data_IF_261811148322
#
_entry.id   IF_261811148322
#
_cell.length_a   1.000
_cell.length_b   1.000
_cell.length_c   1.000
_cell.angle_alpha   90.00
_cell.angle_beta   90.00
_cell.angle_gamma   90.00
#
_symmetry.space_group_name_H-M   'P 1'
#
loop_
_entity.id
_entity.type
_entity.pdbx_description
1 polymer ?
#
# COMPACT_ATOMS: atom_id res chain seq x y z
N UNK A 1 -1.73 -4.67 -26.68
CA UNK A 1 -2.22 -5.79 -26.65
C UNK A 1 -3.77 -6.82 -26.59
N UNK A 2 -3.93 -7.68 -26.99
CA UNK A 2 -5.76 -8.14 -26.38
C UNK A 2 -5.83 -8.49 -25.53
N UNK A 3 -7.37 -7.90 -25.66
CA UNK A 3 -7.59 -8.22 -23.80
C UNK A 3 -7.71 -9.56 -23.18
N UNK A 4 -7.59 -10.19 -23.56
CA UNK A 4 -8.05 -11.87 -23.73
C UNK A 4 -6.16 -12.34 -22.67
N UNK A 5 -5.18 -11.80 -23.21
CA UNK A 5 -3.83 -11.93 -23.17
C UNK A 5 -3.63 -11.12 -21.72
N UNK A 6 -4.12 -10.30 -21.10
CA UNK A 6 -3.89 -9.41 -20.09
C UNK A 6 -4.82 -9.50 -19.09
N UNK A 7 -5.89 -10.20 -19.61
CA UNK A 7 -6.87 -11.12 -18.39
C UNK A 7 -6.11 -12.49 -18.21
N UNK A 8 -5.82 -13.18 -19.26
CA UNK A 8 -5.17 -14.20 -18.61
C UNK A 8 -3.85 -14.28 -17.51
N UNK A 9 -2.80 -12.76 -18.09
CA UNK A 9 -2.15 -12.62 -17.38
C UNK A 9 -2.03 -12.61 -15.56
N UNK A 10 -3.31 -11.48 -15.51
CA UNK A 10 -3.98 -11.55 -14.10
C UNK A 10 -4.89 -12.58 -13.50
N UNK A 11 -5.17 -13.44 -14.15
CA UNK A 11 -5.49 -14.42 -13.79
C UNK A 11 -4.72 -15.65 -13.18
N UNK A 12 -3.44 -15.43 -14.06
CA UNK A 12 -2.21 -16.54 -13.42
C UNK A 12 -1.60 -15.87 -12.44
N UNK A 13 -1.31 -14.62 -12.59
CA UNK A 13 -0.71 -13.46 -11.24
C UNK A 13 -1.47 -13.65 -9.86
N UNK A 14 -2.93 -13.92 -9.79
CA UNK A 14 -3.70 -14.05 -9.28
C UNK A 14 -4.26 -15.37 -8.53
N UNK A 15 -3.76 -16.48 -9.67
CA UNK A 15 -3.75 -17.75 -9.25
C UNK A 15 -2.41 -18.32 -8.04
N UNK A 16 -1.25 -17.65 -8.51
CA UNK A 16 -0.25 -17.73 -8.03
C UNK A 16 -0.07 -17.35 -6.38
N UNK A 17 -0.67 -16.01 -6.43
CA UNK A 17 -0.72 -15.51 -5.17
C UNK A 17 -1.76 -16.16 -4.02
N UNK A 18 -2.92 -16.48 -5.14
CA UNK A 18 -3.93 -17.58 -3.77
C UNK A 18 -3.10 -18.68 -3.67
N UNK A 19 -2.60 -19.40 -4.26
CA UNK A 19 -1.87 -20.43 -4.34
C UNK A 19 -0.71 -20.25 -3.07
N UNK A 20 -0.17 -19.56 -2.88
CA UNK A 20 0.75 -19.10 -1.87
C UNK A 20 0.30 -18.93 -0.80
N UNK A 21 -0.56 -18.24 -0.61
CA UNK A 21 -1.61 -17.68 0.51
C UNK A 21 -2.01 -18.96 1.00
N UNK A 22 -3.42 -19.85 0.50
CA UNK A 22 -3.57 -21.31 0.72
C UNK A 22 -2.31 -22.64 1.48
N UNK A 23 -0.98 -22.64 0.36
CA UNK A 23 -0.26 -23.07 0.84
C UNK A 23 0.53 -22.56 2.11
N UNK A 24 0.66 -21.49 2.75
CA UNK A 24 1.19 -21.12 3.81
C UNK A 24 0.07 -21.35 4.98
N UNK A 25 -1.40 -20.73 4.67
CA UNK A 25 -2.46 -21.21 5.77
C UNK A 25 -2.16 -22.58 5.90
N UNK A 26 -1.79 -23.48 5.23
CA UNK A 26 -2.18 -25.23 5.40
C UNK A 26 -0.56 -25.44 6.38
N UNK A 27 0.41 -24.72 5.93
CA UNK A 27 1.77 -24.69 6.82
C UNK A 27 1.82 -23.76 7.56
N UNK A 28 1.23 -23.30 8.64
CA UNK A 28 1.00 -22.23 9.12
C UNK A 28 2.22 -22.31 10.26
N UNK A 29 3.01 -23.63 10.60
CA UNK A 29 3.79 -24.05 11.34
C UNK A 29 5.13 -23.93 10.89
N UNK A 30 5.09 -24.38 9.70
CA UNK A 30 6.44 -24.16 8.76
C UNK A 30 7.46 -23.00 9.27
N UNK A 31 8.84 -23.37 9.22
CA UNK A 31 9.92 -22.11 9.37
C UNK A 31 9.63 -20.99 8.33
N UNK A 32 9.31 -21.45 7.46
CA UNK A 32 9.49 -20.67 5.67
C UNK A 32 8.26 -19.80 6.12
N UNK A 33 6.97 -20.24 6.73
CA UNK A 33 6.00 -18.86 7.04
C UNK A 33 6.17 -18.34 8.44
N UNK A 34 6.46 -19.09 9.37
CA UNK A 34 7.02 -18.22 10.46
C UNK A 34 8.50 -17.41 10.29
N UNK A 35 8.97 -17.13 9.40
CA UNK A 35 10.29 -16.03 9.50
C UNK A 35 9.84 -14.89 9.98
N UNK A 36 10.79 -14.10 10.37
CA UNK A 36 10.68 -12.66 10.60
C UNK A 36 10.98 -11.53 9.04
N UNK A 37 11.67 -12.18 7.97
CA UNK A 37 11.47 -11.85 6.88
C UNK A 37 10.44 -11.62 6.10
N UNK A 38 9.54 -12.62 6.44
CA UNK A 38 7.86 -12.39 6.12
C UNK A 38 6.94 -11.65 6.13
N UNK A 39 7.25 -11.44 7.99
CA UNK A 39 6.98 -10.03 8.69
C UNK A 39 7.22 -8.97 8.25
N UNK A 40 8.90 -9.06 8.16
CA UNK A 40 8.77 -7.31 7.71
C UNK A 40 8.59 -6.93 5.68
N UNK A 41 8.29 -8.35 5.31
CA UNK A 41 8.23 -8.18 3.91
C UNK A 41 6.89 -7.44 3.83
N UNK A 42 5.63 -8.11 4.58
CA UNK A 42 4.04 -7.81 4.83
C UNK A 42 4.30 -6.42 5.21
N UNK A 43 5.04 -5.49 5.76
CA UNK A 43 5.07 -4.65 6.03
C UNK A 43 4.86 -3.31 4.50
N UNK A 44 5.31 -4.00 3.66
CA UNK A 44 5.20 -3.29 2.68
C UNK A 44 3.93 -3.20 1.74
N UNK A 45 3.03 -3.86 2.65
CA UNK A 45 1.12 -3.25 2.26
C UNK A 45 1.20 -1.99 2.33
N UNK A 46 2.44 -1.02 3.01
CA UNK A 46 1.89 0.14 2.44
C UNK A 46 1.90 0.82 1.05
N UNK A 47 2.82 -0.05 0.12
CA UNK A 47 3.16 0.06 -1.21
C UNK A 47 1.95 -0.14 -2.45
N UNK A 48 1.00 0.19 -2.38
CA UNK A 48 -0.05 0.15 -3.29
C UNK A 48 0.11 0.61 -4.69
N UNK A 49 -0.64 0.84 -5.28
CA UNK A 49 -1.18 1.26 -6.70
C UNK A 49 -0.58 2.74 -7.23
N UNK A 50 -0.98 3.59 -6.02
CA UNK A 50 -0.60 4.70 -5.98
C UNK A 50 1.16 5.04 -5.75
N UNK A 51 2.00 3.69 -5.36
CA UNK A 51 3.29 4.02 -5.35
C UNK A 51 4.12 3.97 -6.52
N UNK A 52 3.16 3.50 -7.50
CA UNK A 52 3.87 3.18 -9.10
C UNK A 52 3.22 4.40 -9.61
N UNK A 53 1.90 4.57 -9.89
CA UNK A 53 0.82 5.77 -10.45
C UNK A 53 1.12 7.25 -10.20
N UNK A 54 0.98 7.48 -8.85
CA UNK A 54 0.57 8.72 -7.79
C UNK A 54 2.15 8.98 -7.70
N UNK A 55 2.48 8.80 -7.64
CA UNK A 55 4.41 9.09 -6.89
C UNK A 55 4.91 9.20 -8.27
N UNK A 56 4.87 8.78 -9.25
CA UNK A 56 5.42 9.24 -10.70
C UNK A 56 4.33 10.23 -10.98
N UNK A 57 3.20 10.60 -11.12
CA UNK A 57 2.05 11.49 -11.55
C UNK A 57 2.72 12.56 -10.68
N UNK A 58 2.96 12.73 -9.35
CA UNK A 58 2.92 13.73 -8.57
C UNK A 58 4.56 14.41 -8.36
N UNK A 59 5.72 13.73 -8.94
CA UNK A 59 6.96 14.16 -9.35
C UNK A 59 6.47 14.71 -10.49
N UNK A 60 6.04 14.41 -11.36
CA UNK A 60 5.83 15.20 -12.58
C UNK A 60 5.40 16.30 -12.98
N UNK A 61 4.33 16.42 -12.08
CA UNK A 61 3.31 17.84 -11.88
C UNK A 61 3.98 18.78 -10.75
N UNK A 62 4.34 17.85 -9.59
CA UNK A 62 4.58 18.65 -8.50
C UNK A 62 5.78 18.82 -8.14
N UNK A 63 6.84 17.97 -8.69
CA UNK A 63 8.44 18.25 -8.08
C UNK A 63 8.50 17.51 -7.24
N UNK A 64 9.58 18.23 -6.13
CA UNK A 64 9.55 18.05 -5.17
C UNK A 64 8.82 17.46 -3.66
N UNK A 65 7.52 17.69 -4.06
CA UNK A 65 6.47 17.41 -2.86
C UNK A 65 6.59 15.95 -2.76
N UNK A 66 6.52 14.87 -4.11
CA UNK A 66 6.27 14.01 -3.75
C UNK A 66 7.51 12.79 -3.02
N UNK A 67 8.63 13.49 -2.69
CA UNK A 67 9.63 13.28 -1.51
C UNK A 67 8.74 12.99 -0.36
N UNK A 68 7.83 13.78 0.12
CA UNK A 68 7.27 14.02 1.22
C UNK A 68 6.65 12.73 1.88
N UNK A 69 6.28 11.68 0.77
CA UNK A 69 5.60 10.89 0.94
C UNK A 69 6.62 9.48 1.65
N UNK A 70 7.98 9.93 1.08
CA UNK A 70 9.10 8.89 1.47
C UNK A 70 9.83 9.06 2.55
N UNK A 71 9.95 10.49 2.57
CA UNK A 71 10.36 11.49 3.48
C UNK A 71 10.28 10.93 5.16
N UNK A 72 8.76 10.94 5.16
CA UNK A 72 7.97 10.90 6.34
C UNK A 72 8.26 9.60 6.66
N UNK A 73 7.81 8.30 6.20
CA UNK A 73 8.12 6.93 6.86
C UNK A 73 9.68 7.12 7.15
N UNK A 74 10.47 7.22 6.40
CA UNK A 74 11.77 7.19 6.60
C UNK A 74 12.29 7.88 8.64
N UNK A 75 11.82 8.87 7.98
CA UNK A 75 12.18 9.87 9.55
C UNK A 75 11.63 9.56 10.92
N UNK A 76 10.76 9.05 10.65
CA UNK A 76 9.94 8.47 11.85
C UNK A 76 10.32 7.30 12.15
N UNK A 77 11.39 6.25 11.39
CA UNK A 77 11.55 5.02 11.77
C UNK A 77 12.12 4.49 13.33
N UNK A 78 12.75 5.54 13.40
CA UNK A 78 13.45 5.62 15.06
C UNK A 78 12.51 5.62 16.18
N UNK A 79 11.33 6.67 15.94
CA UNK A 79 10.70 6.49 16.89
C UNK A 79 9.17 5.71 16.71
N UNK A 80 9.59 5.57 15.50
CA UNK A 80 8.39 4.33 15.14
C UNK A 80 8.33 2.90 15.83
N UNK A 81 9.73 2.20 15.99
CA UNK A 81 10.28 1.43 16.44
C UNK A 81 9.86 1.64 17.90
N UNK A 82 10.42 2.57 18.58
CA UNK A 82 10.11 2.69 19.77
C UNK A 82 8.43 2.72 20.58
N UNK A 83 7.59 3.11 20.14
CA UNK A 83 5.77 3.41 19.94
C UNK A 83 5.95 2.29 19.41
N UNK A 84 5.42 1.39 18.29
CA UNK A 84 4.77 0.18 17.88
C UNK A 84 5.38 -0.96 18.73
N UNK A 85 6.56 -0.99 19.31
CA UNK A 85 7.11 -1.99 20.10
C UNK A 85 5.58 -2.01 21.46
N UNK A 86 5.79 -0.90 22.06
CA UNK A 86 4.60 -0.50 23.04
C UNK A 86 3.10 -0.72 22.66
N UNK A 87 3.23 -0.32 21.54
CA UNK A 87 1.28 -0.31 20.97
C UNK A 87 1.52 -2.27 20.73
N UNK A 88 1.84 -3.17 20.08
CA UNK A 88 2.08 -4.50 20.45
C UNK A 88 1.94 -5.15 21.23
N UNK A 89 2.83 -4.67 22.46
CA UNK A 89 2.76 -5.40 23.69
C UNK A 89 1.39 -5.01 24.15
N UNK A 90 0.85 -3.72 24.31
CA UNK A 90 -0.51 -3.37 25.00
C UNK A 90 -1.80 -4.03 24.37
N UNK A 91 -1.11 -4.12 22.47
CA UNK A 91 -2.48 -4.87 22.12
C UNK A 91 -2.56 -6.74 22.34
N UNK A 92 -1.01 -7.12 22.26
CA UNK A 92 -1.37 -8.82 22.33
C UNK A 92 -1.97 -9.11 23.91
N UNK A 93 -1.64 -8.20 25.11
CA UNK A 93 -2.46 -8.25 26.20
C UNK A 93 -3.88 -7.81 26.32
N UNK A 94 -4.24 -7.00 25.80
CA UNK A 94 -5.60 -6.73 25.79
C UNK A 94 -6.04 -7.36 24.38
N UNK A 95 -5.70 -8.23 23.69
CA UNK A 95 -6.31 -8.78 22.46
C UNK A 95 -7.16 -7.88 21.64
N UNK A 96 -6.37 -7.02 21.22
CA UNK A 96 -6.38 -5.70 20.36
C UNK A 96 -6.99 -6.40 18.88
N UNK A 97 -7.63 -6.33 18.16
CA UNK A 97 -8.01 -6.53 16.69
C UNK A 97 -8.67 -5.49 15.73
N UNK A 98 -8.35 -4.06 16.46
CA UNK A 98 -8.25 -3.43 15.90
C UNK A 98 -7.72 -2.33 15.64
N UNK A 99 -7.37 -0.88 15.39
CA UNK A 99 -7.25 0.25 15.63
C UNK A 99 -8.30 1.28 16.34
N UNK A 100 -9.89 1.05 15.99
CA UNK A 100 -10.79 1.41 16.63
C UNK A 100 -10.63 0.89 18.81
N UNK A 101 -10.51 -0.44 18.77
CA UNK A 101 -10.62 -1.00 19.46
C UNK A 101 -9.37 -0.12 20.36
N UNK A 102 -8.00 -0.47 19.99
CA UNK A 102 -6.89 0.59 20.67
C UNK A 102 -7.45 1.82 21.07
N UNK A 103 -7.91 2.69 20.44
CA UNK A 103 -8.35 4.30 21.23
C UNK A 103 -9.43 3.95 21.71
N UNK A 104 -10.55 2.88 21.76
CA UNK A 104 -11.35 2.60 22.65
C UNK A 104 -10.70 2.18 24.22
N UNK A 105 -9.87 1.15 23.90
CA UNK A 105 -9.27 0.78 25.26
C UNK A 105 -8.83 2.11 26.20
N UNK A 106 -8.02 2.87 25.24
CA UNK A 106 -7.29 3.94 25.93
C UNK A 106 -7.97 4.83 26.74
N UNK A 107 -8.97 4.78 26.27
CA UNK A 107 -10.12 5.74 27.20
C UNK A 107 -11.83 4.78 27.38
N UNK A 108 -11.13 3.88 28.33
CA UNK A 108 -11.79 3.26 29.42
C UNK A 108 -13.04 2.43 28.39
N UNK A 109 -12.43 1.78 27.35
CA UNK A 109 -13.33 0.62 26.48
C UNK A 109 -14.73 1.28 26.07
N UNK A 110 -14.65 2.96 26.11
CA UNK A 110 -15.60 3.58 25.16
C UNK A 110 -15.92 3.25 23.95
N UNK A 111 -17.39 2.69 23.88
CA UNK A 111 -17.76 1.48 22.67
C UNK A 111 -18.30 2.82 21.88
N UNK A 112 -18.74 4.02 22.27
CA UNK A 112 -18.66 5.37 21.42
C UNK A 112 -17.95 5.41 20.69
N UNK A 113 -17.22 5.82 20.68
CA UNK A 113 -15.73 6.19 20.57
C UNK A 113 -14.97 5.48 19.63
N UNK A 114 -14.99 3.67 20.01
CA UNK A 114 -14.52 3.27 19.32
C UNK A 114 -15.55 2.97 17.73
N UNK A 115 -17.16 3.10 18.08
CA UNK A 115 -17.93 3.18 16.84
C UNK A 115 -17.25 4.49 16.28
N UNK A 116 -16.94 5.59 16.68
CA UNK A 116 -16.99 6.86 15.93
C UNK A 116 -15.23 6.47 14.58
N UNK A 117 -14.31 5.84 15.75
CA UNK A 117 -12.73 5.77 14.78
C UNK A 117 -13.18 5.10 13.64
N UNK A 118 -14.44 3.94 14.03
CA UNK A 118 -14.70 3.01 12.88
C UNK A 118 -15.48 3.30 11.59
N UNK A 119 -16.11 4.29 11.96
CA UNK A 119 -16.97 5.64 11.21
C UNK A 119 -15.92 6.48 10.48
N UNK A 120 -15.32 6.93 10.71
CA UNK A 120 -14.01 7.62 10.44
C UNK A 120 -13.18 7.05 9.42
N UNK A 121 -12.67 6.07 10.05
CA UNK A 121 -11.84 4.65 8.95
C UNK A 121 -12.65 4.25 7.42
N UNK A 122 -14.09 3.84 8.19
CA UNK A 122 -14.78 3.71 6.31
C UNK A 122 -14.94 4.84 5.60
N UNK A 123 -15.06 5.85 6.37
CA UNK A 123 -15.14 7.26 5.02
C UNK A 123 -14.07 7.66 5.05
N UNK A 124 -12.86 7.10 5.41
CA UNK A 124 -11.46 7.55 4.58
C UNK A 124 -10.92 6.40 3.68
N UNK A 125 -11.61 5.20 4.17
CA UNK A 125 -10.54 4.12 2.93
C UNK A 125 -11.54 4.21 1.67
N UNK A 126 -13.02 4.87 1.88
CA UNK A 126 -13.45 4.46 0.35
C UNK A 126 -13.44 5.46 -0.65
N UNK A 127 -12.44 6.42 -0.95
CA UNK A 127 -12.12 7.39 -1.73
C UNK A 127 -11.09 7.04 -2.02
N UNK A 128 -9.87 6.31 -0.75
CA UNK A 128 -8.67 5.38 -1.37
C UNK A 128 -8.63 4.35 -1.92
N UNK A 129 -10.31 3.20 -2.01
CA UNK A 129 -10.18 2.51 -2.91
C UNK A 129 -10.91 2.65 -3.77
N UNK A 130 -11.28 3.63 -4.46
CA UNK A 130 -11.82 4.03 -5.04
C UNK A 130 -10.46 5.01 -6.65
N UNK A 131 -9.23 5.12 -5.82
CA UNK A 131 -8.01 5.54 -6.39
C UNK A 131 -7.44 4.17 -6.58
N UNK A 132 -7.22 2.98 -6.14
CA UNK A 132 -7.04 2.12 -6.61
C UNK A 132 -7.90 1.61 -8.04
N UNK A 133 -9.20 1.72 -7.72
CA UNK A 133 -10.02 0.64 -8.73
C UNK A 133 -9.98 1.44 -10.33
N UNK A 134 -9.05 3.31 -10.00
CA UNK A 134 -9.04 4.28 -11.13
C UNK A 134 -7.88 3.69 -12.00
N UNK A 135 -6.83 2.91 -10.86
CA UNK A 135 -5.42 3.15 -11.24
C UNK A 135 -5.63 1.69 -12.23
N UNK A 136 -6.30 0.48 -11.56
CA UNK A 136 -6.35 -0.53 -12.66
C UNK A 136 -7.24 -0.39 -13.63
N UNK A 137 -7.92 0.42 -13.64
CA UNK A 137 -8.96 0.76 -15.19
C UNK A 137 -8.53 1.05 -15.82
N UNK A 138 -7.71 2.36 -15.64
CA UNK A 138 -6.40 3.11 -16.88
C UNK A 138 -5.63 2.30 -17.19
N UNK A 139 -4.94 1.37 -16.23
CA UNK A 139 -3.89 0.61 -16.68
C UNK A 139 -4.84 -0.38 -17.67
N UNK A 140 -5.62 -1.06 -17.81
CA UNK A 140 -5.93 -2.15 -18.29
C UNK A 140 -6.00 -1.60 -19.36
N UNK A 141 -7.01 -0.07 -19.90
CA UNK A 141 -7.38 0.66 -20.81
C UNK A 141 -6.20 0.98 -21.50
N UNK A 142 -5.26 1.48 -20.82
CA UNK A 142 -3.99 1.65 -21.44
C UNK A 142 -3.46 0.85 -22.16
N UNK A 143 -3.25 -0.78 -21.72
CA UNK A 143 -2.65 -1.71 -21.90
C UNK A 143 -3.50 -2.22 -23.18
N UNK A 144 -5.01 -2.37 -23.51
CA UNK A 144 -5.90 -3.27 -24.31
C UNK A 144 -6.37 -2.17 -25.38
N UNK A 145 -5.59 -0.72 -25.31
CA UNK A 145 -6.18 0.42 -26.60
C UNK A 145 -7.71 0.69 -25.81
N UNK A 146 -8.31 0.09 -24.81
CA UNK A 146 -9.93 -0.11 -25.11
C UNK A 146 -10.04 1.73 -24.75
N UNK A 147 -10.59 2.35 -25.44
CA UNK A 147 -11.08 3.70 -25.47
C UNK A 147 -12.71 3.64 -25.06
N UNK A 148 -13.18 4.08 -23.91
CA UNK A 148 -14.32 3.49 -23.05
C UNK A 148 -14.90 5.36 -23.66
N UNK A 149 -15.98 4.95 -24.54
CA UNK A 149 -16.55 5.62 -25.82
C UNK A 149 -18.37 5.80 -24.99
N UNK A 150 -18.29 7.04 -23.94
CA UNK A 150 -19.42 7.13 -22.84
C UNK A 150 -19.13 7.19 -22.14
N UNK A 151 -20.56 7.91 -21.27
CA UNK A 151 -20.33 8.45 -19.76
C UNK A 151 -21.53 7.06 -18.95
N UNK A 152 -21.99 5.93 -19.58
CA UNK A 152 -22.16 5.36 -19.01
C UNK A 152 -21.60 3.97 -17.98
N UNK A 153 -22.35 3.93 -17.14
CA UNK A 153 -21.44 3.36 -15.51
C UNK A 153 -21.11 1.55 -16.37
N UNK A 154 -22.08 1.32 -17.26
CA UNK A 154 -22.23 -0.08 -17.76
C UNK A 154 -21.46 -0.22 -18.60
N UNK A 155 -20.12 0.99 -19.34
CA UNK A 155 -19.63 0.96 -20.24
C UNK A 155 -18.03 1.11 -19.44
N UNK A 156 -18.13 1.57 -18.13
CA UNK A 156 -17.10 1.99 -17.31
C UNK A 156 -16.27 0.01 -16.77
N UNK A 157 -14.91 0.05 -17.59
CA UNK A 157 -14.40 -1.08 -16.95
C UNK A 157 -13.89 -0.89 -15.39
N UNK A 158 -13.95 0.08 -14.60
CA UNK A 158 -13.96 0.31 -13.57
C UNK A 158 -14.71 -0.37 -13.06
N UNK A 159 -16.18 -0.28 -12.87
CA UNK A 159 -17.29 -0.92 -12.46
C UNK A 159 -17.32 -2.37 -12.54
N UNK A 160 -16.56 -3.15 -13.69
CA UNK A 160 -16.53 -4.62 -13.94
C UNK A 160 -15.38 -5.06 -12.92
N UNK A 161 -14.19 -3.87 -13.01
CA UNK A 161 -12.95 -4.78 -11.84
C UNK A 161 -13.92 -4.46 -10.14
N UNK A 162 -14.70 -3.53 -9.61
CA UNK A 162 -14.77 -3.56 -8.11
C UNK A 162 -15.93 -4.63 -7.97
N UNK A 163 -17.22 -4.84 -9.41
CA UNK A 163 -17.88 -6.11 -8.89
C UNK A 163 -16.87 -7.45 -8.86
N UNK A 164 -15.90 -7.30 -9.33
CA UNK A 164 -14.61 -9.01 -9.52
C UNK A 164 -13.98 -8.70 -8.07
N UNK A 165 -13.12 -7.59 -7.27
CA UNK A 165 -12.86 -7.02 -6.32
C UNK A 165 -13.46 -7.64 -5.04
N UNK A 166 -15.10 -7.01 -5.42
CA UNK A 166 -16.36 -7.27 -4.55
C UNK A 166 -16.44 -8.53 -4.48
N UNK A 167 -16.82 -9.69 -5.05
CA UNK A 167 -17.09 -10.64 -5.22
C UNK A 167 -15.54 -11.33 -4.43
N UNK A 168 -14.72 -11.29 -4.94
CA UNK A 168 -13.71 -11.91 -4.41
C UNK A 168 -13.13 -11.57 -2.81
N UNK A 169 -13.58 -10.43 -2.49
CA UNK A 169 -13.49 -9.83 -0.90
C UNK A 169 -14.86 -10.92 -0.02
N UNK A 170 -15.75 -11.29 -0.54
CA UNK A 170 -16.68 -11.47 -0.23
C UNK A 170 -16.34 -13.29 0.17
N UNK A 171 -15.88 -13.84 -0.70
CA UNK A 171 -15.38 -15.59 -1.03
C UNK A 171 -13.82 -15.36 0.35
N UNK A 172 -12.83 -14.67 0.11
CA UNK A 172 -12.24 -15.18 1.10
C UNK A 172 -11.63 -14.01 2.18
N UNK A 173 -12.42 -12.98 2.27
CA UNK A 173 -12.14 -11.92 3.26
C UNK A 173 -13.08 -12.22 4.42
N UNK A 174 -14.12 -12.92 4.49
CA UNK A 174 -15.49 -13.23 5.63
C UNK A 174 -15.11 -14.72 5.81
N UNK A 175 -14.24 -15.59 5.52
CA UNK A 175 -14.30 -17.09 6.08
C UNK A 175 -14.25 -17.64 7.59
N UNK A 176 -13.56 -16.37 8.27
CA UNK A 176 -12.77 -16.05 9.64
C UNK A 176 -13.27 -15.49 10.29
N UNK A 177 -14.29 -14.87 11.36
CA UNK A 177 -14.80 -14.71 12.33
C UNK A 177 -14.52 -14.02 13.53
N UNK A 178 -13.00 -14.75 13.60
CA UNK A 178 -12.13 -14.99 14.90
C UNK A 178 -11.53 -13.46 15.08
N UNK A 179 -11.70 -12.51 15.46
CA UNK A 179 -11.05 -11.86 15.93
C UNK A 179 -9.52 -11.40 16.09
N UNK A 180 -8.68 -12.45 17.12
CA UNK A 180 -7.63 -12.76 17.48
C UNK A 180 -6.83 -13.97 16.10
N UNK A 181 -7.38 -14.41 14.99
CA UNK A 181 -6.65 -15.49 14.07
C UNK A 181 -5.79 -14.78 13.74
N UNK A 182 -4.65 -14.96 13.24
CA UNK A 182 -3.67 -14.60 12.24
C UNK A 182 -3.94 -15.28 10.81
N UNK A 183 -4.07 -14.34 9.59
CA UNK A 183 -4.08 -14.74 8.97
C UNK A 183 -2.75 -14.82 7.87
N UNK A 184 -1.72 -16.11 8.31
CA UNK A 184 -0.11 -16.34 7.59
C UNK A 184 -0.78 -16.14 6.43
N UNK A 185 -1.43 -17.23 5.96
CA UNK A 185 -1.89 -17.27 4.14
C UNK A 185 -1.50 -16.07 3.76
N UNK A 186 -2.49 -14.77 4.11
CA UNK A 186 -2.87 -13.74 3.72
C UNK A 186 -1.08 -12.85 3.85
N UNK A 187 -0.26 -12.77 5.11
CA UNK A 187 0.66 -12.05 5.52
C UNK A 187 1.56 -12.69 4.53
N UNK A 188 1.69 -13.88 4.06
CA UNK A 188 3.08 -14.46 3.39
C UNK A 188 2.42 -14.24 1.68
N UNK A 189 1.38 -14.05 1.59
CA UNK A 189 1.20 -13.64 0.18
C UNK A 189 1.41 -12.29 -0.16
N UNK A 190 1.20 -11.03 0.50
CA UNK A 190 1.58 -9.86 0.93
C UNK A 190 3.23 -9.40 0.19
N UNK A 191 3.95 -10.41 1.14
CA UNK A 191 5.47 -10.54 1.48
C UNK A 191 6.17 -10.88 0.25
N UNK A 192 5.20 -12.06 -0.64
CA UNK A 192 5.65 -12.36 -1.67
C UNK A 192 5.21 -11.38 -3.03
N UNK A 193 4.00 -10.57 -2.80
CA UNK A 193 3.79 -9.38 -3.83
C UNK A 193 4.54 -8.59 -3.75
N UNK A 194 4.89 -7.78 -2.52
CA UNK A 194 5.92 -7.11 -1.80
C UNK A 194 7.58 -7.24 -2.59
N UNK A 195 8.14 -8.52 -2.79
CA UNK A 195 8.81 -8.42 -3.82
C UNK A 195 9.01 -8.49 -5.33
N UNK A 196 7.37 -9.20 -5.22
CA UNK A 196 7.30 -9.18 -7.27
C UNK A 196 6.92 -7.35 -7.67
N UNK A 197 6.71 -6.63 -6.75
CA UNK A 197 6.36 -5.36 -6.91
C UNK A 197 7.87 -4.76 -7.00
N UNK A 198 8.79 -4.44 -5.74
CA UNK A 198 10.39 -4.25 -5.54
C UNK A 198 10.88 -4.19 -7.22
N UNK A 199 10.74 -6.00 -7.34
CA UNK A 199 11.72 -6.28 -8.62
C UNK A 199 11.22 -5.87 -10.12
N UNK A 200 10.13 -5.67 -10.47
CA UNK A 200 9.95 -4.76 -11.31
C UNK A 200 9.90 -3.81 -10.96
N UNK A 201 9.39 -3.01 -10.28
CA UNK A 201 9.95 -1.35 -10.24
C UNK A 201 11.30 -1.20 -10.22
N UNK A 202 11.97 -1.91 -9.83
CA UNK A 202 13.87 -1.63 -10.43
C UNK A 202 13.92 -2.10 -11.70
N UNK A 203 12.79 -3.15 -12.30
CA UNK A 203 13.65 -3.63 -14.08
C UNK A 203 13.10 -2.00 -14.68
N UNK A 204 11.77 -1.60 -14.49
CA UNK A 204 11.98 -0.67 -15.14
C UNK A 204 11.76 0.38 -14.84
N UNK A 205 12.88 1.01 -13.85
CA UNK A 205 13.86 1.86 -13.43
C UNK A 205 14.89 1.63 -14.03
N UNK A 206 15.94 0.69 -13.98
CA UNK A 206 17.01 0.62 -14.94
C UNK A 206 16.73 0.43 -16.68
N UNK A 207 15.39 -0.26 -16.82
CA UNK A 207 15.11 -0.05 -18.24
C UNK A 207 15.39 1.92 -18.80
N UNK A 208 14.40 2.43 -18.02
CA UNK A 208 14.41 3.42 -18.21
C UNK A 208 15.17 4.76 -18.35
N UNK A 209 16.28 4.05 -17.17
CA UNK A 209 17.73 4.71 -16.63
C UNK A 209 18.63 4.41 -18.16
N UNK A 210 18.78 3.43 -18.25
CA UNK A 210 19.65 3.15 -18.84
C UNK A 210 19.75 2.17 -20.59
N UNK A 211 18.71 2.14 -21.10
CA UNK A 211 17.74 1.63 -22.25
C UNK A 211 17.46 2.81 -22.92
N UNK A 212 16.58 3.79 -22.44
CA UNK A 212 15.77 4.85 -22.79
C UNK A 212 16.39 6.00 -23.04
N UNK A 213 17.77 5.99 -21.62
CA UNK A 213 18.11 7.08 -21.37
C UNK A 213 19.44 6.65 -21.48
N UNK A 214 20.89 7.38 -21.56
CA UNK A 214 22.40 7.21 -21.46
C UNK A 214 22.88 7.34 -20.05
N UNK A 215 21.68 6.88 -19.04
CA UNK A 215 21.80 7.08 -17.61
C UNK A 215 21.57 8.57 -17.44
N UNK A 216 21.39 8.96 -15.26
CA UNK A 216 21.03 9.58 -14.61
C UNK A 216 21.32 11.47 -15.26
N UNK A 217 22.61 10.91 -15.95
CA UNK A 217 23.21 12.84 -16.24
C UNK A 217 22.25 12.93 -17.52
N UNK A 218 22.07 12.11 -18.68
CA UNK A 218 21.59 12.33 -19.56
C UNK A 218 20.39 12.65 -19.59
N UNK A 219 19.12 12.30 -18.37
CA UNK A 219 18.05 12.12 -17.85
C UNK A 219 17.74 13.93 -17.25
N UNK A 220 19.17 14.17 -16.48
CA UNK A 220 18.84 15.51 -16.01
C UNK A 220 19.12 16.37 -16.85
N UNK A 221 20.07 16.35 -17.80
CA UNK A 221 20.30 17.34 -18.92
C UNK A 221 18.88 17.67 -20.05
N UNK A 222 18.11 16.55 -20.14
CA UNK A 222 16.98 16.85 -21.09
C UNK A 222 15.74 17.37 -20.13
N UNK A 223 15.60 16.74 -18.79
CA UNK A 223 14.88 17.49 -17.83
C UNK A 223 14.66 18.92 -17.51
N UNK A 224 16.01 19.11 -17.18
CA UNK A 224 17.14 20.54 -17.02
C UNK A 224 15.99 21.72 -18.24
N UNK A 225 16.16 21.11 -19.53
CA UNK A 225 15.63 21.86 -20.96
C UNK A 225 14.17 22.18 -20.76
N UNK A 226 13.22 21.49 -19.81
CA UNK A 226 12.05 21.42 -19.55
C UNK A 226 11.31 22.87 -18.99
N UNK A 227 10.11 23.50 -19.71
CA UNK A 227 9.74 24.73 -19.15
C UNK A 227 9.08 24.42 -18.10
N UNK A 228 9.21 25.19 -16.89
CA UNK A 228 9.16 24.90 -15.09
C UNK A 228 10.34 24.09 -14.52
N UNK A 229 10.91 23.43 -15.08
CA UNK A 229 12.11 22.97 -14.17
C UNK A 229 12.41 23.10 -13.03
N UNK A 230 12.95 24.97 -12.99
CA UNK A 230 13.45 25.43 -11.93
C UNK A 230 12.22 25.49 -10.85
N UNK A 231 11.32 25.55 -11.06
CA UNK A 231 9.86 25.69 -10.08
C UNK A 231 9.23 24.42 -9.38
N UNK A 232 9.76 23.12 -10.45
CA UNK A 232 9.68 21.80 -9.91
C UNK A 232 10.76 21.32 -8.94
N UNK A 233 12.06 22.57 -8.85
CA UNK A 233 13.07 21.94 -8.15
C UNK A 233 12.78 22.56 -6.78
N UNK A 234 11.92 23.53 -6.59
CA UNK A 234 11.97 23.98 -5.32
C UNK A 234 10.44 24.18 -4.48
N UNK A 235 10.89 23.75 -3.50
CA UNK A 235 10.10 23.85 -2.13
C UNK A 235 9.08 24.96 -2.17
N UNK A 236 9.23 25.64 -2.96
CA UNK A 236 8.65 27.06 -3.01
C UNK A 236 7.29 27.14 -3.75
N UNK A 237 7.34 26.18 -4.45
CA UNK A 237 6.35 26.31 -5.50
C UNK A 237 5.27 25.84 -5.82
N UNK A 238 4.02 25.28 -6.15
CA UNK A 238 2.72 25.40 -6.28
C UNK A 238 2.02 25.81 -4.99
N UNK A 239 2.75 24.86 -3.98
CA UNK A 239 2.05 24.68 -2.45
C UNK A 239 2.88 25.42 -1.33
N UNK A 240 4.03 25.91 -1.36
CA UNK A 240 4.72 26.49 0.08
C UNK A 240 5.62 25.94 0.67
N UNK A 241 6.70 26.12 1.64
CA UNK A 241 7.44 25.08 2.32
C UNK A 241 5.80 24.55 3.71
N UNK A 242 5.57 25.28 4.20
CA UNK A 242 4.08 24.79 5.17
C UNK A 242 3.72 23.63 4.69
N UNK A 243 2.96 23.56 3.19
CA UNK A 243 2.37 22.18 2.82
C UNK A 243 3.23 20.94 2.92
N UNK A 244 4.14 21.60 2.02
CA UNK A 244 5.25 20.69 2.06
C UNK A 244 5.88 19.94 3.87
N UNK A 245 5.82 20.64 4.48
CA UNK A 245 6.26 20.17 5.90
C UNK A 245 5.00 19.23 6.09
N UNK A 246 3.30 20.03 6.20
CA UNK A 246 2.66 19.34 6.94
C UNK A 246 2.57 17.90 6.14
N UNK A 247 2.45 17.85 4.96
CA UNK A 247 2.67 16.73 3.83
C UNK A 247 3.54 15.17 4.12
N UNK A 248 4.72 16.02 4.87
CA UNK A 248 5.74 15.61 5.55
C UNK A 248 4.94 14.57 6.76
N UNK A 249 4.66 15.35 7.77
CA UNK A 249 3.84 14.82 9.02
C UNK A 249 2.99 14.09 9.16
N UNK A 250 1.84 14.12 8.01
CA UNK A 250 0.96 12.94 7.41
C UNK A 250 1.17 11.95 6.89
N UNK A 251 3.08 11.74 5.98
CA UNK A 251 2.88 10.64 5.60
C UNK A 251 3.97 9.77 6.84
N UNK A 252 4.45 10.80 8.10
CA UNK A 252 4.65 10.11 9.26
C UNK A 252 3.90 9.05 9.88
N UNK A 253 2.83 10.13 10.15
CA UNK A 253 1.17 9.32 10.72
C UNK A 253 0.77 8.20 10.22
N UNK A 254 0.87 8.35 8.81
CA UNK A 254 -0.13 7.21 7.72
C UNK A 254 0.80 6.33 7.85
N UNK A 255 1.96 6.14 8.03
CA UNK A 255 2.61 4.40 8.47
C UNK A 255 2.85 4.10 9.09
N UNK A 256 1.65 4.52 10.90
CA UNK A 256 1.28 4.52 12.19
C UNK A 256 0.13 3.83 12.34
N UNK A 257 -0.75 4.97 11.72
CA UNK A 257 -1.96 4.69 12.08
C UNK A 257 -3.07 4.71 11.01
N UNK A 258 -2.83 4.32 9.84
CA UNK A 258 -3.75 3.65 8.85
C UNK A 258 -4.29 2.11 9.31
N UNK A 259 -5.39 2.35 8.66
CA UNK A 259 -5.48 0.68 9.35
C UNK A 259 -5.37 -0.62 9.10
N UNK A 260 -4.90 -0.49 7.48
CA UNK A 260 -4.43 -1.70 6.90
C UNK A 260 -3.22 -2.30 7.32
N UNK A 261 -2.06 -0.85 7.81
CA UNK A 261 -0.89 -1.09 8.42
C UNK A 261 -0.62 -0.89 9.77
N UNK A 262 -1.41 -0.83 10.17
CA UNK A 262 -2.07 -1.17 12.07
C UNK A 262 -2.44 -2.97 12.13
N UNK A 263 -3.25 -3.13 11.41
CA UNK A 263 -3.55 -4.60 10.85
C UNK A 263 -1.75 -5.46 10.70
N UNK A 264 -1.34 -5.16 9.69
CA UNK A 264 -0.09 -5.86 9.57
C UNK A 264 0.86 -5.68 10.77
N UNK A 265 1.08 -4.55 11.05
CA UNK A 265 2.29 -4.32 11.94
C UNK A 265 1.86 -4.80 12.93
N UNK A 266 0.42 -4.56 13.73
CA UNK A 266 0.30 -4.86 15.15
C UNK A 266 -0.97 -6.38 15.20
N UNK A 267 -1.72 -6.43 14.58
CA UNK A 267 -2.19 -7.13 15.03
C UNK A 267 -1.61 -8.76 14.54
N UNK A 268 -1.08 -8.50 13.58
CA UNK A 268 -0.63 -10.27 12.74
C UNK A 268 1.12 -10.14 13.37
N UNK A 269 1.29 -9.19 14.28
CA UNK A 269 3.09 -9.47 14.56
C UNK A 269 2.71 -10.72 15.16
N UNK A 270 3.49 -11.69 15.19
CA UNK A 270 3.64 -12.88 16.53
C UNK A 270 4.27 -12.64 17.70
N UNK A 271 5.50 -12.18 16.93
CA UNK A 271 6.91 -11.83 18.44
C UNK A 271 7.08 -10.15 18.19
N UNK A 272 7.37 -9.42 19.26
CA UNK A 272 7.83 -8.27 19.37
C UNK A 272 8.97 -8.52 18.70
N UNK A 273 10.15 -9.10 19.00
CA UNK A 273 11.04 -9.19 18.66
C UNK A 273 11.32 -9.86 16.88
N UNK A 274 10.43 -9.47 15.80
CA UNK A 274 10.30 -9.32 14.76
C UNK A 274 10.93 -8.12 14.44
N UNK A 275 10.00 -6.90 14.70
CA UNK A 275 10.85 -5.09 15.17
C UNK A 275 11.99 -5.33 14.70
N UNK A 276 12.80 -5.67 15.75
CA UNK A 276 14.31 -5.03 15.70
C UNK A 276 14.78 -6.29 14.17
N UNK A 277 14.48 -7.18 13.18
CA UNK A 277 14.67 -7.06 11.97
C UNK A 277 14.31 -6.42 11.18
N UNK A 278 13.04 -5.34 11.39
CA UNK A 278 12.66 -4.39 10.49
C UNK A 278 13.70 -3.39 9.94
N UNK A 279 14.66 -2.85 11.16
CA UNK A 279 15.02 -2.01 10.89
C UNK A 279 16.74 -2.56 10.84
#
# INVERSE_FOLDING_TARGET
MSSLLVILIIVVYLAVIFYVAFWAEKNSKSKWVNNPYIYTLSLAVYCTAWTYYGSVGLAATSGLTFLTIYLGPVIIIPVWIILMRKVIRISKINKISSIADFVSLRYGNNRFLGALVTFVCVLAIVPYISLQLKAISETFNVITEHHIIGNSIINDTTFYIAILLAIFAAFFGTQHTDATERHKGIITAVALESIIKLVFFLIIGLYVTFYLFNGPTDIYSKVSKLPNFEVQQTINGVEGGFNWFLLSILSMIAIMLLPRQFQVTVVENEREKYLKKVT
#
